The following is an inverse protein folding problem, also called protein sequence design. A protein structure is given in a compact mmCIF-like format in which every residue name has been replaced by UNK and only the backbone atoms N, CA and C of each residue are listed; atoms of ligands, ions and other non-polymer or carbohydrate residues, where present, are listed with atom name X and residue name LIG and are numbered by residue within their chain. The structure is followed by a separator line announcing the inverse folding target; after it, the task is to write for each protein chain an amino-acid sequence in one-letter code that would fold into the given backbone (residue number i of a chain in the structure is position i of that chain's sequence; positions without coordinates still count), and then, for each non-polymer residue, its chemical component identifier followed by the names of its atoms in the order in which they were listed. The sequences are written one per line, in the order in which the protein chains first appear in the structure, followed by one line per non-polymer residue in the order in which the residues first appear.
data_IF_243443316494
#
_entry.id   IF_243443316494
#
_cell.length_a   1.000
_cell.length_b   1.000
_cell.length_c   1.000
_cell.angle_alpha   90.00
_cell.angle_beta   90.00
_cell.angle_gamma   90.00
#
_symmetry.space_group_name_H-M   'P 1'
#
loop_
_entity.id
_entity.type
_entity.pdbx_description
1 polymer ?
#
# COMPACT_ATOMS: atom_id res chain seq x y z
N UNK A 1 8.35 0.04 -23.10
CA UNK A 1 7.64 -0.44 -21.76
C UNK A 1 7.35 1.15 -21.03
N UNK A 2 6.44 1.29 -20.04
CA UNK A 2 5.36 2.44 -19.81
C UNK A 2 5.57 2.47 -18.85
N UNK A 3 6.46 2.39 -17.90
CA UNK A 3 7.34 3.00 -16.53
C UNK A 3 7.22 4.37 -16.07
N UNK A 4 7.30 5.44 -17.26
CA UNK A 4 7.39 6.42 -17.10
C UNK A 4 6.53 7.19 -16.83
N UNK A 5 6.01 7.62 -15.25
CA UNK A 5 5.06 8.02 -14.78
C UNK A 5 4.09 7.07 -14.00
N UNK A 6 4.54 5.68 -13.54
CA UNK A 6 4.03 4.39 -13.34
C UNK A 6 3.73 4.55 -11.90
N UNK A 7 3.91 5.48 -11.06
CA UNK A 7 4.23 5.51 -9.90
C UNK A 7 4.75 4.44 -9.05
N UNK A 8 5.31 3.41 -9.60
CA UNK A 8 6.40 1.98 -9.58
C UNK A 8 6.60 2.20 -8.32
N UNK A 9 7.12 3.06 -7.82
CA UNK A 9 7.67 2.83 -6.13
C UNK A 9 6.34 2.93 -5.07
N UNK A 10 5.05 3.03 -5.96
CA UNK A 10 4.05 3.34 -4.63
C UNK A 10 3.35 1.73 -4.71
N UNK A 11 3.19 1.16 -5.96
CA UNK A 11 2.56 0.23 -6.99
C UNK A 11 3.25 -0.96 -6.41
N UNK A 12 4.55 -1.25 -6.39
CA UNK A 12 5.60 -2.14 -5.73
C UNK A 12 5.70 -2.15 -4.23
N UNK A 13 5.28 -1.05 -3.55
CA UNK A 13 5.36 -1.36 -1.95
C UNK A 13 4.19 -1.47 -1.69
N UNK A 14 2.74 -0.92 -2.09
CA UNK A 14 1.65 -1.77 -1.70
C UNK A 14 1.53 -3.09 -1.86
N UNK A 15 2.08 -3.38 -3.46
CA UNK A 15 1.79 -4.99 -3.47
C UNK A 15 2.79 -5.55 -2.33
N UNK A 16 3.78 -5.34 -2.18
CA UNK A 16 4.49 -6.25 -0.92
C UNK A 16 4.14 -6.13 0.01
N UNK A 17 3.25 -5.01 0.54
CA UNK A 17 3.00 -4.72 2.17
C UNK A 17 1.89 -6.00 1.73
N UNK A 18 0.87 -5.73 0.90
CA UNK A 18 -0.13 -6.59 0.95
C UNK A 18 0.50 -8.17 0.90
N UNK A 19 1.66 -8.64 0.58
CA UNK A 19 2.23 -9.83 0.75
C UNK A 19 2.98 -10.26 2.02
N UNK A 20 3.30 -9.11 2.64
CA UNK A 20 3.84 -8.96 4.00
C UNK A 20 2.65 -9.32 5.10
N UNK A 21 1.53 -8.69 4.93
CA UNK A 21 0.48 -8.55 5.74
C UNK A 21 -0.20 -10.55 5.50
N UNK A 22 -0.56 -11.25 4.41
CA UNK A 22 -0.84 -11.97 4.03
C UNK A 22 0.15 -13.48 4.72
N UNK A 23 1.74 -13.44 4.59
CA UNK A 23 2.65 -13.66 5.48
C UNK A 23 2.95 -13.50 7.20
N UNK A 24 1.85 -12.39 7.47
CA UNK A 24 2.26 -12.17 8.75
C UNK A 24 2.25 -13.16 9.78
N UNK A 25 1.48 -14.04 9.65
CA UNK A 25 1.15 -14.94 10.78
C UNK A 25 2.48 -16.30 10.73
N UNK A 26 2.72 -16.51 9.66
CA UNK A 26 3.66 -17.48 9.69
C UNK A 26 4.77 -16.69 10.15
N UNK A 27 5.29 -15.51 10.05
CA UNK A 27 6.93 -15.00 9.71
C UNK A 27 6.69 -13.81 11.08
N UNK A 28 5.62 -13.52 11.86
CA UNK A 28 5.91 -13.07 12.98
C UNK A 28 7.52 -13.55 13.75
N UNK A 29 6.79 -14.50 14.49
CA UNK A 29 7.97 -15.06 15.03
C UNK A 29 9.23 -15.52 14.87
N UNK A 30 9.37 -15.58 13.18
CA UNK A 30 10.89 -15.79 12.74
C UNK A 30 11.50 -14.29 12.45
N UNK A 31 10.80 -13.57 12.00
CA UNK A 31 11.40 -12.17 11.52
C UNK A 31 11.28 -10.87 12.77
N UNK A 32 11.55 -10.65 13.44
CA UNK A 32 11.54 -9.63 14.48
C UNK A 32 11.35 -8.23 14.08
N UNK A 33 11.64 -7.68 12.68
CA UNK A 33 11.15 -6.77 12.00
C UNK A 33 10.16 -6.43 11.53
N UNK A 34 9.26 -7.53 10.76
CA UNK A 34 8.46 -8.04 10.27
C UNK A 34 6.92 -6.48 10.18
N UNK A 35 6.97 -6.60 11.52
CA UNK A 35 5.98 -5.49 12.02
C UNK A 35 6.18 -4.19 11.78
N UNK A 36 7.52 -3.87 11.85
CA UNK A 36 8.23 -2.66 11.97
C UNK A 36 8.32 -2.18 10.29
N UNK A 37 8.91 -2.98 9.53
CA UNK A 37 8.47 -3.25 7.50
C UNK A 37 6.96 -3.11 7.38
N UNK A 38 5.86 -3.46 7.85
CA UNK A 38 4.81 -3.58 7.41
C UNK A 38 4.19 -1.99 8.04
N UNK A 39 4.78 -1.57 8.78
CA UNK A 39 4.03 -0.13 9.61
C UNK A 39 4.96 0.71 9.25
N UNK A 40 6.15 0.95 8.77
CA UNK A 40 7.00 1.47 7.84
C UNK A 40 6.29 1.85 6.14
N UNK A 41 5.79 0.54 5.53
CA UNK A 41 5.47 0.72 4.55
C UNK A 41 4.39 1.28 4.13
N UNK A 42 3.49 0.87 5.38
CA UNK A 42 1.87 1.64 5.04
C UNK A 42 1.62 3.11 5.68
N UNK A 43 3.08 3.47 6.42
CA UNK A 43 3.48 4.86 6.53
C UNK A 43 3.65 5.94 5.23
N UNK A 44 4.67 4.62 4.17
CA UNK A 44 4.97 5.27 3.49
C UNK A 44 4.09 5.93 2.12
N UNK A 45 3.42 4.48 2.19
CA UNK A 45 2.33 4.65 1.29
C UNK A 45 1.00 5.59 1.65
N UNK A 46 0.65 5.71 2.82
CA UNK A 46 -0.22 7.04 3.46
C UNK A 46 0.06 7.99 3.33
N UNK A 47 1.54 9.03 3.35
CA UNK A 47 1.87 10.02 3.01
C UNK A 47 1.71 10.19 1.44
N UNK A 48 1.64 9.35 0.73
CA UNK A 48 1.65 9.42 -0.54
C UNK A 48 0.19 8.99 -1.52
N UNK A 49 -0.67 8.78 -0.53
CA UNK A 49 -1.80 8.43 -1.23
C UNK A 49 -3.05 9.54 -1.69
N UNK A 50 -2.64 10.68 -1.05
CA UNK A 50 -3.93 12.11 -1.35
C UNK A 50 -2.82 12.37 -3.01
N UNK A 51 -1.71 12.28 -3.06
CA UNK A 51 -1.00 12.65 -4.35
C UNK A 51 -1.03 11.54 -5.73
N UNK A 52 -1.89 10.50 -5.54
CA UNK A 52 -1.57 9.18 -6.82
C UNK A 52 -2.93 9.79 -7.66
N UNK A 53 -2.45 9.49 -8.94
CA UNK A 53 -3.31 9.88 -10.57
C UNK A 53 -3.90 8.91 -10.59
N UNK A 54 -3.45 7.90 -10.60
CA UNK A 54 -3.03 6.61 -11.30
C UNK A 54 -4.31 5.61 -10.43
N UNK A 55 -5.62 5.17 -11.20
CA UNK A 55 -6.47 4.32 -10.74
C UNK A 55 -5.90 3.03 -10.00
N UNK A 56 -5.04 2.40 -10.80
CA UNK A 56 -4.74 0.84 -10.31
C UNK A 56 -3.70 1.43 -9.33
N UNK A 57 -3.22 2.13 -9.09
CA UNK A 57 -2.41 2.24 -7.80
C UNK A 57 -3.02 2.95 -6.48
N UNK A 58 -3.79 4.01 -6.87
CA UNK A 58 -4.89 3.88 -6.10
C UNK A 58 -5.60 2.94 -5.46
N UNK A 59 -5.99 2.03 -6.18
CA UNK A 59 -6.36 1.10 -5.99
C UNK A 59 -6.14 0.49 -5.06
N UNK A 60 -5.03 -0.18 -5.54
CA UNK A 60 -3.84 -1.04 -4.66
C UNK A 60 -3.40 -0.58 -3.44
N UNK A 61 -2.89 0.77 -3.17
CA UNK A 61 -2.56 1.06 -2.15
C UNK A 61 -3.77 1.64 -1.27
N UNK A 62 -5.22 2.08 -1.70
CA UNK A 62 -5.91 1.99 -0.93
C UNK A 62 -6.71 0.74 -0.29
N UNK A 63 -6.57 -0.62 -0.94
CA UNK A 63 -6.57 -1.80 -0.25
C UNK A 63 -5.78 -2.21 0.74
N UNK A 64 -4.14 -2.19 0.70
CA UNK A 64 -3.20 -2.15 1.22
C UNK A 64 -3.36 -1.25 2.88
N UNK A 65 -3.56 0.48 2.51
CA UNK A 65 -3.60 0.80 3.54
C UNK A 65 -4.96 0.13 4.51
N UNK A 66 -6.48 -0.43 3.58
CA UNK A 66 -7.50 -0.89 4.26
C UNK A 66 -6.63 -2.02 5.60
N UNK A 67 -6.05 -2.78 4.82
CA UNK A 67 -5.36 -4.15 5.08
C UNK A 67 -4.81 -3.72 6.96
N UNK A 68 -4.42 -2.46 6.83
CA UNK A 68 -3.38 -2.51 7.49
C UNK A 68 -3.85 -1.34 8.61
N UNK A 69 -5.14 -1.09 8.56
CA UNK A 69 -5.84 -0.26 9.62
C UNK A 69 -5.41 1.32 9.35
N UNK A 70 -4.81 1.54 8.34
CA UNK A 70 -4.25 3.00 8.17
C UNK A 70 -5.08 3.61 6.82
N UNK A 71 -5.81 3.59 6.28
CA UNK A 71 -6.88 3.99 5.46
C UNK A 71 -7.68 5.25 6.15
N UNK A 72 -7.38 6.27 6.56
CA UNK A 72 -8.14 7.37 6.68
C UNK A 72 -9.34 7.94 6.04
N UNK A 73 -9.13 7.78 5.08
CA UNK A 73 -10.84 8.04 3.81
C UNK A 73 -10.59 7.20 2.73
N UNK A 74 -11.92 7.15 2.10
CA UNK A 74 -11.83 6.69 0.48
C UNK A 74 -12.17 7.67 -0.28
N UNK A 75 -11.89 8.53 -0.07
CA UNK A 75 -12.30 10.19 -0.96
C UNK A 75 -11.21 9.45 -2.36
N UNK A 76 -10.00 9.21 -2.09
CA UNK A 76 -9.13 9.27 -3.01
C UNK A 76 -9.25 7.77 -4.24
N UNK A 77 -9.89 6.80 -3.40
CA UNK A 77 -10.63 6.03 -4.45
C UNK A 77 -11.24 6.27 -5.52
N UNK A 78 -12.70 7.05 -4.92
CA UNK A 78 -14.08 7.13 -4.85
C UNK A 78 -14.27 8.07 -6.17
N UNK A 79 -12.53 9.22 -6.41
CA UNK A 79 -12.32 9.80 -7.62
C UNK A 79 -12.03 9.08 -8.75
N UNK A 80 -11.62 7.89 -8.56
CA UNK A 80 -11.63 7.03 -9.92
C UNK A 80 -13.01 6.25 -10.03
N UNK A 81 -13.95 6.20 -9.60
CA UNK A 81 -14.75 4.49 -9.46
C UNK A 81 -15.81 5.42 -10.39
N UNK A 82 -15.81 5.83 -11.71
CA UNK A 82 -16.47 6.21 -12.28
C UNK A 82 -15.76 6.10 -13.76
#
# INVERSE_FOLDING_TARGET
GGYAGAEPEVSLTAFVLVALQEAHDICKDHVNTLDGSITKAANFLARRYEQLARPYTVALTSYALALTGKLKSEKVLMRFSK
#
